data_IF_947328605717
#
_entry.id   IF_947328605717
#
_cell.length_a   1.000
_cell.length_b   1.000
_cell.length_c   1.000
_cell.angle_alpha   90.00
_cell.angle_beta   90.00
_cell.angle_gamma   90.00
#
_symmetry.space_group_name_H-M   'P 1'
#
loop_
_entity.id
_entity.type
_entity.pdbx_description
1 polymer ?
#
# COMPACT_ATOMS: atom_id res chain seq x y z
N UNK A 1 -33.70 17.30 4.94
CA UNK A 1 -32.42 16.84 4.50
C UNK A 1 -31.41 17.11 5.79
N UNK A 2 -30.85 16.50 6.55
CA UNK A 2 -30.13 16.69 7.67
C UNK A 2 -28.76 17.22 7.09
N UNK A 3 -28.54 18.11 6.85
CA UNK A 3 -27.29 18.52 6.78
C UNK A 3 -26.13 17.51 7.76
N UNK A 4 -26.30 17.32 8.46
CA UNK A 4 -25.38 16.86 9.42
C UNK A 4 -24.76 15.28 8.61
N UNK A 5 -25.58 14.72 8.10
CA UNK A 5 -24.68 13.21 7.52
C UNK A 5 -23.76 13.53 6.14
N UNK A 6 -24.53 14.45 5.73
CA UNK A 6 -23.14 15.15 4.05
C UNK A 6 -22.21 15.60 4.75
N UNK A 7 -22.00 16.68 6.08
CA UNK A 7 -21.04 16.89 6.72
C UNK A 7 -20.14 15.67 7.57
N UNK A 8 -21.21 14.74 7.82
CA UNK A 8 -19.75 13.45 8.22
C UNK A 8 -19.02 13.15 7.45
N UNK A 9 -20.23 12.79 5.99
CA UNK A 9 -19.16 12.50 4.82
C UNK A 9 -17.95 13.14 4.50
N UNK A 10 -18.39 14.79 4.39
CA UNK A 10 -16.98 15.63 4.09
C UNK A 10 -15.92 15.44 5.14
N UNK A 11 -16.19 15.41 6.14
CA UNK A 11 -15.03 15.03 7.39
C UNK A 11 -14.02 13.74 7.06
N UNK A 12 -14.88 12.79 6.88
CA UNK A 12 -14.52 11.17 6.83
C UNK A 12 -13.51 11.09 5.42
N UNK A 13 -13.58 12.22 4.53
CA UNK A 13 -13.48 12.19 3.84
C UNK A 13 -11.81 12.73 2.93
N UNK A 14 -12.20 14.04 4.08
CA UNK A 14 -11.18 14.78 4.16
C UNK A 14 -9.89 14.26 5.71
N UNK A 15 -10.50 13.64 6.30
CA UNK A 15 -9.71 12.86 7.33
C UNK A 15 -8.60 11.77 6.76
N UNK A 16 -9.57 11.27 5.91
CA UNK A 16 -9.18 9.97 4.84
C UNK A 16 -7.81 10.34 3.88
N UNK A 17 -8.19 11.73 3.60
CA UNK A 17 -7.33 12.37 2.18
C UNK A 17 -5.86 12.81 3.28
N UNK A 18 -6.34 13.42 4.09
CA UNK A 18 -5.05 13.44 4.92
C UNK A 18 -4.51 12.49 5.47
N UNK A 19 -4.99 11.21 5.94
CA UNK A 19 -4.06 9.53 6.61
C UNK A 19 -3.50 9.46 4.95
N UNK A 20 -4.32 9.31 3.87
CA UNK A 20 -3.38 9.34 2.65
C UNK A 20 -1.91 9.74 2.40
N UNK A 21 -2.23 11.11 2.61
CA UNK A 21 -1.19 12.20 2.41
C UNK A 21 0.21 11.55 3.40
N UNK A 22 -0.23 11.80 4.86
CA UNK A 22 0.61 11.15 5.76
C UNK A 22 1.22 10.34 5.41
N UNK A 23 0.56 8.64 5.00
CA UNK A 23 0.83 7.37 4.18
C UNK A 23 2.19 7.61 3.27
N UNK A 24 1.44 8.35 2.00
CA UNK A 24 2.85 8.63 1.15
C UNK A 24 3.66 9.31 1.94
N UNK A 25 3.66 9.81 2.89
CA UNK A 25 5.03 10.54 3.09
C UNK A 25 5.91 9.65 3.59
N UNK A 26 5.13 8.64 4.81
CA UNK A 26 6.29 7.49 5.18
C UNK A 26 6.45 6.65 4.42
N UNK A 27 5.89 6.02 3.56
CA UNK A 27 6.16 5.64 1.39
C UNK A 27 7.78 6.20 1.26
N UNK A 28 7.48 7.20 1.32
CA UNK A 28 9.34 8.00 0.75
C UNK A 28 10.01 8.07 1.56
N UNK A 29 9.57 8.09 2.96
CA UNK A 29 10.66 8.12 4.03
C UNK A 29 11.51 6.52 4.01
N UNK A 30 10.28 5.10 3.62
CA UNK A 30 10.84 3.93 3.37
C UNK A 30 11.91 4.15 2.40
N UNK A 31 11.34 4.82 1.14
CA UNK A 31 12.13 4.48 -0.17
C UNK A 31 13.57 5.45 0.34
N UNK A 32 13.68 6.66 0.67
CA UNK A 32 15.11 7.21 1.22
C UNK A 32 15.77 6.41 2.16
N UNK A 33 15.44 5.74 3.22
CA UNK A 33 15.70 4.44 3.94
C UNK A 33 16.74 3.80 3.45
N UNK A 34 16.17 3.14 1.99
CA UNK A 34 16.71 1.80 1.29
C UNK A 34 17.63 2.52 0.73
N UNK A 35 17.27 3.94 -0.21
CA UNK A 35 18.75 4.41 -0.85
C UNK A 35 19.45 5.04 -0.40
N UNK A 36 19.61 5.11 1.16
CA UNK A 36 20.79 5.37 1.63
C UNK A 36 21.17 4.30 2.60
N UNK A 37 20.72 3.20 2.31
CA UNK A 37 21.03 2.28 2.98
C UNK A 37 21.78 2.00 4.45
N UNK A 38 19.94 3.11 5.08
CA UNK A 38 20.00 3.45 6.57
C UNK A 38 18.69 2.26 6.93
N UNK A 39 19.23 1.20 7.73
CA UNK A 39 18.64 0.45 8.19
C UNK A 39 18.06 0.14 9.67
N UNK A 40 18.25 1.80 10.19
CA UNK A 40 17.85 2.10 11.78
C UNK A 40 16.43 2.91 11.00
N UNK A 41 16.78 4.00 10.59
CA UNK A 41 15.55 4.53 9.20
C UNK A 41 14.49 3.69 8.75
N UNK A 42 15.72 3.23 8.29
CA UNK A 42 14.46 2.23 7.59
C UNK A 42 13.66 1.25 8.21
N UNK A 43 13.37 0.66 9.78
CA UNK A 43 13.34 0.42 10.50
C UNK A 43 11.86 1.36 11.27
N UNK A 44 12.15 2.73 11.38
CA UNK A 44 11.59 3.50 12.04
C UNK A 44 10.27 3.81 10.92
N UNK A 45 11.22 4.19 9.36
CA UNK A 45 9.70 4.90 8.46
C UNK A 45 8.91 3.19 8.01
N UNK A 46 9.29 2.05 8.24
CA UNK A 46 8.38 0.94 8.42
C UNK A 46 7.46 0.70 9.63
N UNK A 47 7.70 1.09 10.57
CA UNK A 47 6.76 1.01 11.39
C UNK A 47 5.81 1.99 11.80
N UNK A 48 6.26 3.48 11.14
CA UNK A 48 5.43 4.75 10.93
C UNK A 48 4.48 4.68 9.88
N UNK A 49 5.00 3.84 8.94
CA UNK A 49 4.12 3.27 7.73
C UNK A 49 3.16 2.45 8.15
N UNK A 50 3.25 1.96 8.47
CA UNK A 50 2.21 0.50 9.19
C UNK A 50 1.52 0.85 10.35
N UNK A 51 1.37 1.65 11.22
CA UNK A 51 0.73 3.09 11.48
C UNK A 51 -0.12 3.80 11.15
N UNK A 52 0.32 4.57 9.92
CA UNK A 52 -0.37 5.53 9.31
C UNK A 52 -1.28 4.38 8.22
N UNK A 53 -0.78 3.12 7.56
CA UNK A 53 -1.56 2.40 6.60
C UNK A 53 -3.17 2.12 7.67
N UNK A 54 -3.07 1.29 9.19
CA UNK A 54 -3.94 0.95 9.82
C UNK A 54 -4.96 2.45 10.02
N UNK A 55 -4.19 3.81 10.38
CA UNK A 55 -5.27 5.13 9.68
C UNK A 55 -5.89 5.20 8.97
N UNK A 56 -5.58 4.84 7.67
CA UNK A 56 -5.64 4.80 6.49
C UNK A 56 -7.04 3.55 6.29
N UNK A 57 -6.60 2.61 6.81
CA UNK A 57 -7.87 1.41 7.33
C UNK A 57 -9.14 2.05 7.74
N UNK A 58 -9.14 2.40 8.87
CA UNK A 58 -9.58 3.49 10.02
C UNK A 58 -10.72 4.45 9.25
N UNK A 59 -10.22 4.85 8.46
CA UNK A 59 -10.92 5.98 7.81
C UNK A 59 -11.59 6.17 6.81
N UNK A 60 -11.31 4.73 5.94
CA UNK A 60 -11.86 3.82 4.84
C UNK A 60 -13.47 3.33 5.46
N UNK A 61 -13.23 3.15 6.43
CA UNK A 61 -14.30 2.09 6.97
C UNK A 61 -15.40 3.18 7.80
N UNK A 62 -14.83 4.61 8.29
CA UNK A 62 -15.58 5.64 8.62
C UNK A 62 -16.28 5.89 7.30
N UNK A 63 -15.25 6.49 6.38
CA UNK A 63 -16.34 6.94 5.06
C UNK A 63 -17.25 6.24 4.20
N UNK A 64 -16.75 4.84 4.51
CA UNK A 64 -17.55 3.70 4.25
C UNK A 64 -19.11 3.84 4.73
N UNK A 65 -19.40 4.19 5.67
CA UNK A 65 -20.10 4.00 6.96
C UNK A 65 -21.27 5.52 6.58
N UNK A 66 -20.33 6.46 6.45
CA UNK A 66 -21.10 7.87 6.62
C UNK A 66 -21.29 7.90 4.93
N UNK A 67 -20.78 7.04 4.00
CA UNK A 67 -21.53 7.30 2.76
C UNK A 67 -22.85 6.23 2.57
N UNK A 68 -22.79 5.24 3.25
CA UNK A 68 -23.82 4.47 3.44
C UNK A 68 -24.70 5.09 3.94
N UNK A 69 -24.69 5.66 5.43
CA UNK A 69 -25.55 6.81 6.04
C UNK A 69 -26.08 7.70 5.39
N UNK A 70 -25.63 8.49 3.95
CA UNK A 70 -26.08 9.42 3.39
C UNK A 70 -26.78 9.00 1.63
N UNK A 71 -26.77 8.04 1.65
CA UNK A 71 -27.28 7.20 0.69
C UNK A 71 -28.41 6.33 0.74
N UNK A 72 -28.42 6.15 2.23
CA UNK A 72 -30.28 5.60 2.85
C UNK A 72 -30.85 6.83 3.40
N UNK A 73 -30.07 8.57 3.91
CA UNK A 73 -31.09 9.14 3.99
C UNK A 73 -31.91 9.77 2.72
N UNK A 74 -30.83 9.70 1.44
CA UNK A 74 -31.25 10.18 0.28
C UNK A 74 -32.25 9.37 -0.32
N UNK A 75 -32.80 7.88 0.12
CA UNK A 75 -33.51 6.92 -0.26
C UNK A 75 -32.98 6.04 -1.44
N UNK A 76 -31.48 6.23 -1.44
CA UNK A 76 -30.49 5.57 -2.92
C UNK A 76 -30.14 4.41 -2.54
N UNK A 77 -30.14 3.32 -3.27
CA UNK A 77 -29.18 2.09 -3.24
C UNK A 77 -27.74 2.26 -2.70
N UNK A 78 -27.09 1.59 -2.39
CA UNK A 78 -25.85 1.89 -1.68
C UNK A 78 -24.72 1.50 -2.68
N UNK A 79 -25.37 1.23 -4.03
CA UNK A 79 -24.33 0.98 -5.18
C UNK A 79 -24.24 2.32 -5.78
N UNK A 80 -24.72 3.12 -5.18
CA UNK A 80 -25.31 4.98 -6.31
C UNK A 80 -23.83 5.41 -6.03
N UNK A 81 -23.74 6.06 -7.53
CA UNK A 81 -22.56 6.73 -7.40
C UNK A 81 -22.69 8.70 -7.11
N UNK A 82 -21.30 9.05 -7.06
CA UNK A 82 -21.56 10.23 -6.15
C UNK A 82 -22.48 11.02 -7.51
N UNK A 83 -22.24 10.65 -8.64
CA UNK A 83 -22.95 11.67 -9.44
C UNK A 83 -24.66 11.54 -8.75
N UNK A 84 -24.50 10.50 -8.84
CA UNK A 84 -26.26 9.95 -8.75
C UNK A 84 -26.83 10.79 -7.71
N UNK A 85 -25.84 10.96 -6.33
CA UNK A 85 -26.33 11.04 -4.85
C UNK A 85 -26.66 12.51 -4.79
N UNK A 86 -25.52 13.64 -5.53
CA UNK A 86 -25.44 14.81 -5.82
C UNK A 86 -26.59 15.03 -6.72
N UNK A 87 -27.04 14.28 -7.47
CA UNK A 87 -28.53 14.98 -8.09
C UNK A 87 -29.66 14.89 -6.80
N UNK A 88 -29.83 14.13 -5.74
CA UNK A 88 -30.49 14.25 -4.71
C UNK A 88 -30.61 15.43 -3.75
N UNK A 89 -28.97 15.61 -3.86
CA UNK A 89 -28.66 16.74 -2.94
C UNK A 89 -29.34 18.42 -3.43
N UNK A 90 -29.72 19.21 -2.84
CA UNK A 90 -30.04 20.67 -2.99
C UNK A 90 -28.30 21.24 -3.72
N UNK A 91 -28.96 22.27 -4.57
CA UNK A 91 -28.30 22.72 -5.55
C UNK A 91 -26.83 23.75 -4.86
N UNK A 92 -26.88 23.78 -3.85
CA UNK A 92 -25.69 24.36 -2.90
C UNK A 92 -25.08 23.44 -2.32
N UNK A 93 -25.03 22.32 -1.93
CA UNK A 93 -24.86 21.42 -1.38
C UNK A 93 -23.81 20.45 -2.63
N UNK A 94 -24.01 20.56 -3.80
CA UNK A 94 -23.35 19.09 -4.92
C UNK A 94 -22.15 19.57 -4.71
N UNK A 95 -21.71 20.91 -5.32
CA UNK A 95 -20.29 21.53 -5.10
C UNK A 95 -19.51 20.76 -4.30
N UNK A 96 -19.87 20.71 -2.95
CA UNK A 96 -18.99 20.80 -1.55
C UNK A 96 -18.58 18.90 -1.98
N UNK A 97 -19.65 17.93 -2.37
CA UNK A 97 -19.92 16.70 -2.27
C UNK A 97 -18.71 16.08 -3.34
N UNK A 98 -19.04 16.63 -4.82
CA UNK A 98 -18.15 16.21 -5.90
C UNK A 98 -17.08 16.84 -5.80
N UNK A 99 -16.50 18.05 -5.02
CA UNK A 99 -14.90 18.11 -4.93
C UNK A 99 -14.43 17.55 -3.50
N UNK A 100 -15.21 16.88 -2.34
CA UNK A 100 -14.73 16.55 -1.57
C UNK A 100 -13.99 15.32 -1.75
N UNK A 101 -14.86 14.38 -3.12
CA UNK A 101 -14.67 13.31 -3.78
C UNK A 101 -13.41 13.54 -4.45
N UNK A 102 -13.71 14.36 -5.58
CA UNK A 102 -12.42 14.81 -6.10
C UNK A 102 -11.09 14.20 -5.90
N UNK A 103 -11.05 15.14 -4.60
CA UNK A 103 -9.75 15.56 -3.53
C UNK A 103 -9.81 13.71 -3.34
N UNK A 104 -10.84 13.54 -2.54
CA UNK A 104 -9.93 11.95 -2.06
C UNK A 104 -9.40 11.10 -3.16
N UNK A 105 -10.25 10.74 -4.14
CA UNK A 105 -9.47 10.28 -5.53
C UNK A 105 -8.03 10.95 -5.52
N UNK A 106 -7.86 11.91 -5.75
CA UNK A 106 -6.45 12.33 -5.99
C UNK A 106 -5.38 12.04 -4.83
N UNK A 107 -5.49 12.13 -3.88
CA UNK A 107 -4.68 11.60 -2.63
C UNK A 107 -4.99 9.89 -2.68
N UNK A 108 -5.87 9.36 -2.73
CA UNK A 108 -5.96 7.80 -3.10
C UNK A 108 -4.87 7.52 -4.42
N UNK A 109 -5.26 7.82 -5.56
CA UNK A 109 -4.04 7.80 -6.69
C UNK A 109 -2.73 8.19 -6.22
N UNK A 110 -2.08 9.27 -5.69
CA UNK A 110 -1.16 8.91 -5.19
C UNK A 110 -0.27 7.88 -4.26
N UNK A 111 -1.58 7.78 -3.00
CA UNK A 111 -1.07 6.64 -2.70
C UNK A 111 -0.49 5.27 -3.34
N UNK A 112 -1.52 4.94 -4.46
CA UNK A 112 -1.00 4.18 -5.07
C UNK A 112 0.01 4.23 -5.95
N UNK A 113 0.33 5.29 -6.29
CA UNK A 113 1.46 5.49 -7.28
C UNK A 113 2.76 5.24 -6.79
N UNK A 114 2.89 6.13 -5.61
CA UNK A 114 4.36 5.80 -4.56
C UNK A 114 4.28 4.49 -4.03
N UNK A 115 3.24 3.90 -3.69
CA UNK A 115 3.34 2.22 -3.48
C UNK A 115 3.72 1.20 -4.28
N UNK A 116 3.35 1.69 -5.95
CA UNK A 116 4.02 0.93 -6.84
C UNK A 116 5.24 1.15 -7.23
N UNK A 117 5.44 2.60 -7.31
CA UNK A 117 6.94 2.80 -7.32
C UNK A 117 7.76 2.67 -6.02
N UNK A 118 7.51 2.34 -5.00
CA UNK A 118 8.39 1.75 -3.71
C UNK A 118 8.97 -0.02 -4.03
N UNK A 119 7.96 -0.73 -4.48
CA UNK A 119 7.67 -2.01 -4.33
C UNK A 119 8.58 -1.90 -5.90
N UNK A 120 8.28 -1.50 -6.95
CA UNK A 120 9.17 -1.56 -8.07
C UNK A 120 10.49 -1.19 -7.91
N UNK A 121 11.13 -0.41 -7.32
CA UNK A 121 12.08 -0.01 -6.49
C UNK A 121 12.78 -1.76 -6.21
N UNK A 122 12.37 -1.94 -4.90
CA UNK A 122 12.57 -2.54 -3.61
C UNK A 122 12.81 -3.88 -4.61
N UNK A 123 11.96 -4.40 -5.30
CA UNK A 123 11.90 -5.48 -6.08
C UNK A 123 13.29 -5.56 -6.96
N UNK A 124 13.39 -4.65 -7.92
CA UNK A 124 14.44 -4.68 -8.99
C UNK A 124 15.88 -4.37 -7.76
N UNK A 125 16.08 -4.13 -7.05
CA UNK A 125 17.26 -3.68 -6.33
C UNK A 125 17.37 -5.72 -5.41
N UNK A 126 16.45 -5.75 -5.08
CA UNK A 126 16.54 -7.18 -4.47
C UNK A 126 16.65 -8.23 -5.99
N UNK A 127 16.60 -8.34 -6.95
CA UNK A 127 16.92 -8.38 -8.13
C UNK A 127 18.38 -8.50 -8.68
N UNK A 128 18.28 -7.38 -8.22
CA UNK A 128 20.03 -7.17 -8.96
C UNK A 128 20.99 -7.91 -7.77
N UNK A 129 21.29 -7.50 -6.74
CA UNK A 129 21.29 -8.61 -5.69
C UNK A 129 21.56 -9.76 -5.50
N UNK A 130 20.53 -10.51 -6.06
CA UNK A 130 20.32 -11.91 -6.53
C UNK A 130 21.16 -12.76 -7.29
N UNK A 131 20.74 -11.63 -8.46
CA UNK A 131 21.81 -12.06 -10.08
C UNK A 131 23.40 -11.90 -9.52
N UNK A 132 23.63 -10.62 -8.75
CA UNK A 132 24.96 -10.44 -8.45
C UNK A 132 25.98 -11.20 -7.69
N UNK A 133 24.82 -11.66 -6.80
CA UNK A 133 25.13 -13.02 -5.53
C UNK A 133 25.04 -14.37 -6.86
N UNK A 134 24.58 -14.72 -7.36
CA UNK A 134 24.47 -15.74 -8.41
C UNK A 134 26.13 -15.59 -9.52
N UNK A 135 26.47 -14.43 -9.69
CA UNK A 135 27.77 -14.22 -10.73
C UNK A 135 29.11 -13.87 -9.62
N UNK A 136 28.91 -13.67 -8.48
CA UNK A 136 29.79 -14.19 -7.54
C UNK A 136 29.93 -15.20 -6.99
N UNK A 137 29.22 -16.38 -6.55
CA UNK A 137 29.02 -17.54 -6.29
C UNK A 137 28.28 -18.38 -7.10
N UNK A 138 28.96 -18.75 -8.28
CA UNK A 138 28.14 -19.85 -8.74
C UNK A 138 27.96 -20.69 -8.71
N UNK A 139 28.85 -21.62 -7.28
CA UNK A 139 28.34 -22.50 -7.29
C UNK A 139 26.80 -23.05 -6.20
N UNK A 140 26.57 -21.89 -5.99
CA UNK A 140 25.20 -21.61 -5.57
C UNK A 140 24.10 -21.47 -6.60
N UNK A 141 24.60 -21.68 -7.85
CA UNK A 141 24.20 -21.55 -8.86
C UNK A 141 23.19 -22.82 -9.02
N UNK A 142 22.00 -23.16 -8.87
CA UNK A 142 21.40 -24.80 -8.95
C UNK A 142 20.20 -24.87 -7.86
N UNK A 143 19.00 -25.19 -8.31
CA UNK A 143 18.26 -26.07 -7.15
C UNK A 143 18.40 -27.25 -7.38
N UNK A 144 19.45 -28.08 -6.83
CA UNK A 144 19.72 -29.71 -6.96
C UNK A 144 18.38 -30.20 -6.80
N UNK A 145 17.49 -30.43 -7.26
CA UNK A 145 16.36 -31.81 -6.57
C UNK A 145 16.87 -32.93 -6.04
N UNK A 146 16.33 -32.88 -4.99
CA UNK A 146 16.45 -34.67 -3.93
C UNK A 146 15.87 -35.41 -4.69
N UNK A 147 15.90 -36.65 -4.01
CA UNK A 147 15.80 -38.05 -4.56
C UNK A 147 14.12 -37.89 -4.32
N UNK A 148 13.92 -36.47 -3.83
CA UNK A 148 12.32 -36.60 -2.93
C UNK A 148 11.90 -35.64 -3.87
N UNK A 149 12.14 -34.66 -4.91
CA UNK A 149 11.73 -33.47 -5.49
C UNK A 149 12.04 -32.39 -4.94
N UNK A 150 12.52 -32.11 -3.43
CA UNK A 150 12.63 -31.00 -2.80
C UNK A 150 13.77 -30.56 -3.33
N UNK A 151 13.25 -29.49 -3.43
CA UNK A 151 14.70 -28.29 -3.59
C UNK A 151 16.24 -27.84 -2.48
N UNK A 152 16.61 -28.44 -2.43
CA UNK A 152 18.08 -28.16 -1.60
C UNK A 152 18.90 -27.20 -2.01
N UNK A 153 19.38 -26.23 -1.22
CA UNK A 153 20.89 -25.61 -1.77
C UNK A 153 21.52 -26.36 -1.28
N UNK A 154 22.39 -26.39 -2.69
CA UNK A 154 23.93 -26.87 -2.71
C UNK A 154 24.62 -26.11 -1.57
N UNK A 155 24.85 -26.77 -0.59
CA UNK A 155 25.57 -26.64 1.44
C UNK A 155 27.26 -26.98 0.33
N UNK A 156 27.83 -26.08 0.84
CA UNK A 156 29.39 -26.89 -0.29
C UNK A 156 29.83 -27.65 1.29
N UNK A 157 29.16 -28.91 0.79
CA UNK A 157 29.89 -29.94 1.43
C UNK A 157 30.97 -30.78 0.81
N UNK A 158 32.21 -30.36 1.18
CA UNK A 158 33.46 -30.42 0.78
C UNK A 158 33.71 -32.53 0.73
N UNK A 159 34.46 -32.67 -0.55
CA UNK A 159 33.95 -33.91 -0.88
C UNK A 159 35.31 -34.22 -0.35
N UNK A 160 35.37 -35.12 0.65
CA UNK A 160 36.19 -36.03 1.53
C UNK A 160 36.38 -37.29 0.63
N UNK A 161 37.29 -37.25 -0.86
CA UNK A 161 37.69 -38.70 -0.83
C UNK A 161 38.15 -39.76 -0.27
N UNK A 162 37.92 -40.37 0.33
CA UNK A 162 38.84 -41.59 1.42
C UNK A 162 39.72 -42.55 0.08
N UNK A 163 40.75 -41.78 -0.04
CA UNK A 163 41.77 -42.68 -0.69
C UNK A 163 42.50 -43.45 0.32
N UNK A 164 41.70 -44.76 0.78
CA UNK A 164 42.49 -45.69 1.09
C UNK A 164 42.37 -46.95 0.44
N UNK A 165 43.09 -47.86 -0.31
CA UNK A 165 43.44 -48.86 -1.64
C UNK A 165 44.06 -50.15 0.38
#
# INVERSE_FOLDING_TARGET
MDTNKLERFLNAATDLSSSLDAFVDEQRNVGKAVRAKDWAALEKALAQANGTSELVAFGEEERNQAWNELLAELGLPADSSVFRASLALPLAARASLTDSYRSLRLSAMRARIENDALGSFVGSSASILSKTIEELFPERKGRVYGKSGKPRALGSDALVLNAAF
#
